data_IF_106181126941
#
_entry.id   IF_106181126941
#
_cell.length_a   1.000
_cell.length_b   1.000
_cell.length_c   1.000
_cell.angle_alpha   90.00
_cell.angle_beta   90.00
_cell.angle_gamma   90.00
#
_symmetry.space_group_name_H-M   'P 1'
#
loop_
_entity.id
_entity.type
_entity.pdbx_description
1 polymer ?
#
# COMPACT_ATOMS: atom_id res chain seq x y z
N UNK A 1 -11.72 -30.64 -15.56
CA UNK A 1 -11.26 -29.39 -15.54
C UNK A 1 -10.98 -28.93 -14.41
N UNK A 2 -10.17 -28.97 -13.59
CA UNK A 2 -10.28 -27.85 -12.26
C UNK A 2 -10.76 -26.55 -12.39
N UNK A 3 -11.47 -26.04 -11.92
CA UNK A 3 -12.29 -24.81 -11.44
C UNK A 3 -11.39 -24.18 -10.94
N UNK A 4 -10.66 -22.90 -11.72
CA UNK A 4 -9.74 -22.27 -11.46
C UNK A 4 -10.23 -21.56 -9.92
N UNK A 5 -8.91 -21.30 -8.70
CA UNK A 5 -9.62 -20.98 -7.46
C UNK A 5 -9.86 -19.54 -7.42
N UNK A 6 -11.22 -19.39 -6.48
CA UNK A 6 -11.35 -17.54 -6.90
C UNK A 6 -11.66 -17.32 -5.58
N UNK A 7 -11.52 -15.76 -5.50
CA UNK A 7 -12.05 -15.24 -4.13
C UNK A 7 -12.93 -14.52 -4.52
N UNK A 8 -14.06 -14.30 -3.93
CA UNK A 8 -15.46 -13.11 -3.77
C UNK A 8 -15.22 -11.88 -3.12
N UNK A 9 -15.48 -11.04 -3.43
CA UNK A 9 -14.92 -9.69 -2.92
C UNK A 9 -16.41 -9.52 -2.43
N UNK A 10 -16.78 -9.32 -1.08
CA UNK A 10 -18.61 -9.44 -0.58
C UNK A 10 -18.45 -8.17 0.10
N UNK A 11 -19.71 -7.64 -0.11
CA UNK A 11 -20.64 -6.08 1.05
C UNK A 11 -21.33 -6.83 1.51
N UNK A 12 -21.50 -6.77 2.99
CA UNK A 12 -21.96 -7.33 4.02
C UNK A 12 -23.01 -6.29 4.48
N UNK A 13 -24.28 -6.11 4.32
CA UNK A 13 -25.83 -5.48 4.80
C UNK A 13 -26.26 -5.60 5.93
N UNK A 14 -26.17 -4.92 6.79
CA UNK A 14 -26.81 -4.81 8.18
C UNK A 14 -28.30 -5.41 7.90
N UNK A 15 -28.32 -6.20 8.58
CA UNK A 15 -29.77 -6.95 8.90
C UNK A 15 -30.25 -8.05 7.71
N UNK A 16 -29.68 -7.91 6.52
CA UNK A 16 -29.64 -8.95 5.46
C UNK A 16 -28.85 -10.55 5.72
N UNK A 17 -29.53 -11.32 5.81
CA UNK A 17 -28.28 -12.45 5.47
C UNK A 17 -27.44 -12.98 4.31
N UNK A 18 -28.03 -12.31 3.43
CA UNK A 18 -27.00 -12.66 1.83
C UNK A 18 -26.35 -11.27 1.65
N UNK A 19 -25.01 -11.78 1.60
CA UNK A 19 -23.66 -10.71 1.22
C UNK A 19 -23.96 -10.23 -0.48
N UNK A 20 -23.53 -9.70 -0.97
CA UNK A 20 -23.54 -8.92 -2.22
C UNK A 20 -22.03 -9.29 -2.98
N UNK A 21 -21.77 -10.14 -3.96
CA UNK A 21 -20.58 -10.00 -4.15
C UNK A 21 -20.11 -9.25 -5.45
N UNK A 22 -19.28 -7.98 -5.11
CA UNK A 22 -18.48 -7.24 -6.07
C UNK A 22 -17.88 -7.26 -6.80
N UNK A 23 -16.85 -7.79 -6.79
CA UNK A 23 -15.72 -8.60 -7.49
C UNK A 23 -14.98 -9.58 -7.42
N UNK A 24 -14.70 -10.35 -8.08
CA UNK A 24 -14.02 -11.81 -7.88
C UNK A 24 -12.88 -11.81 -8.48
N UNK A 25 -11.69 -12.16 -7.52
CA UNK A 25 -10.01 -12.24 -8.22
C UNK A 25 -9.77 -13.96 -8.20
N UNK A 26 -9.10 -13.73 -9.17
CA UNK A 26 -8.44 -15.43 -9.69
C UNK A 26 -6.62 -15.02 -9.64
N UNK A 27 -6.06 -16.42 -9.21
CA UNK A 27 -4.69 -15.84 -9.14
C UNK A 27 -4.48 -15.88 -10.59
N UNK A 28 -3.12 -14.45 -11.00
CA UNK A 28 -2.42 -14.48 -12.10
C UNK A 28 -1.86 -15.47 -12.64
N UNK A 29 -1.13 -16.38 -12.26
CA UNK A 29 -0.17 -17.22 -12.21
C UNK A 29 1.41 -16.80 -12.11
N UNK A 30 1.48 -15.68 -11.57
CA UNK A 30 2.74 -14.59 -10.93
C UNK A 30 3.15 -14.99 -9.88
N UNK A 31 2.20 -14.83 -9.40
CA UNK A 31 2.06 -15.06 -7.55
C UNK A 31 1.06 -13.76 -7.25
N UNK A 32 0.73 -13.00 -8.33
CA UNK A 32 -0.70 -11.83 -7.82
C UNK A 32 -1.91 -12.58 -8.08
N UNK A 33 -2.82 -11.47 -7.75
CA UNK A 33 -4.32 -12.02 -7.90
C UNK A 33 -4.67 -10.52 -8.95
N UNK A 34 -5.66 -11.07 -10.16
CA UNK A 34 -6.48 -10.07 -11.12
C UNK A 34 -8.20 -10.18 -10.92
N UNK A 35 -8.62 -9.18 -11.44
CA UNK A 35 -9.96 -9.23 -11.16
C UNK A 35 -10.26 -9.80 -12.76
N UNK A 36 -11.58 -10.64 -12.18
CA UNK A 36 -12.28 -11.87 -13.44
C UNK A 36 -12.98 -10.76 -13.83
N UNK A 37 -13.17 -10.66 -15.24
CA UNK A 37 -13.79 -9.62 -16.24
C UNK A 37 -14.45 -10.11 -16.54
N UNK A 38 -16.11 -9.73 -15.80
CA UNK A 38 -17.44 -10.47 -16.28
C UNK A 38 -17.58 -9.71 -17.82
N UNK A 39 -18.03 -10.35 -19.09
CA UNK A 39 -18.22 -9.82 -20.20
C UNK A 39 -19.70 -8.86 -20.09
N UNK A 40 -20.05 -8.31 -18.92
CA UNK A 40 -21.22 -7.59 -19.23
C UNK A 40 -20.96 -5.90 -19.39
N UNK A 41 -21.62 -5.51 -20.41
CA UNK A 41 -21.37 -4.41 -20.47
C UNK A 41 -22.33 -3.59 -19.55
N UNK A 42 -22.09 -3.31 -18.02
CA UNK A 42 -22.59 -2.70 -17.39
C UNK A 42 -22.22 -0.76 -17.68
N UNK A 43 -22.91 -0.36 -17.75
CA UNK A 43 -22.51 1.37 -17.92
C UNK A 43 -22.41 1.69 -16.87
N UNK A 44 -21.00 2.58 -16.40
CA UNK A 44 -20.51 2.84 -15.14
C UNK A 44 -21.44 4.14 -15.14
N UNK A 45 -22.01 4.18 -13.35
CA UNK A 45 -22.61 5.53 -13.03
C UNK A 45 -21.64 6.16 -12.65
N UNK A 46 -21.77 7.50 -12.45
CA UNK A 46 -20.87 8.57 -12.88
C UNK A 46 -20.38 8.09 -11.25
N UNK A 47 -18.75 8.44 -11.18
CA UNK A 47 -17.61 8.02 -10.26
C UNK A 47 -17.98 6.68 -9.72
N UNK A 48 -18.48 6.30 -10.75
CA UNK A 48 -17.59 4.02 -10.68
C UNK A 48 -17.27 3.66 -11.44
N UNK A 49 -16.11 2.89 -11.25
CA UNK A 49 -15.98 1.67 -12.33
C UNK A 49 -16.16 0.74 -12.45
N UNK A 50 -16.82 -0.13 -13.21
CA UNK A 50 -17.19 -1.49 -13.98
C UNK A 50 -16.00 -2.88 -13.39
N UNK A 51 -14.73 -2.01 -13.20
CA UNK A 51 -13.90 -3.19 -13.00
C UNK A 51 -13.15 -2.44 -11.27
N UNK A 52 -11.95 -3.27 -10.38
CA UNK A 52 -11.25 -2.66 -9.78
C UNK A 52 -10.16 -2.13 -10.74
N UNK A 53 -9.88 -0.71 -10.38
CA UNK A 53 -8.68 -0.28 -11.11
C UNK A 53 -7.06 -0.34 -10.30
N UNK A 54 -6.02 -1.09 -10.91
CA UNK A 54 -4.89 -0.94 -10.37
C UNK A 54 -4.40 0.21 -10.89
N UNK A 55 -3.92 1.19 -9.79
CA UNK A 55 -3.36 1.88 -9.57
C UNK A 55 -1.70 2.22 -9.16
N UNK A 56 -0.75 2.18 -10.22
CA UNK A 56 0.78 2.81 -9.55
C UNK A 56 1.00 4.14 -8.98
N UNK A 57 1.16 4.03 -7.82
CA UNK A 57 1.49 5.66 -7.34
C UNK A 57 3.17 5.86 -6.61
N UNK A 58 3.47 4.89 -7.09
CA UNK A 58 5.23 4.38 -7.28
C UNK A 58 5.86 5.78 -7.53
N UNK A 59 6.49 7.10 -6.80
CA UNK A 59 7.63 7.87 -7.13
C UNK A 59 8.79 7.20 -7.91
N UNK A 60 8.22 8.03 -9.35
CA UNK A 60 9.44 7.45 -10.53
C UNK A 60 11.21 8.14 -10.33
N UNK A 61 10.51 9.25 -9.99
CA UNK A 61 11.84 9.66 -9.42
C UNK A 61 12.01 9.94 -7.65
N UNK A 62 13.08 9.53 -6.81
CA UNK A 62 13.10 10.20 -5.62
C UNK A 62 12.79 11.22 -5.55
N UNK A 63 11.91 12.23 -4.55
CA UNK A 63 11.41 13.33 -4.09
C UNK A 63 12.40 14.02 -2.92
N UNK A 64 13.31 14.92 -3.58
CA UNK A 64 13.94 15.78 -2.82
C UNK A 64 13.20 16.17 -1.90
N UNK A 65 13.06 15.90 -0.97
CA UNK A 65 12.13 16.63 0.28
C UNK A 65 12.99 17.43 1.75
N UNK A 66 12.77 18.67 1.93
CA UNK A 66 13.13 18.49 3.37
C UNK A 66 13.00 17.53 4.63
N UNK A 67 14.32 17.55 5.42
CA UNK A 67 13.92 17.26 6.51
C UNK A 67 13.19 17.36 7.92
N UNK A 68 12.37 16.63 8.33
CA UNK A 68 11.37 16.95 9.14
C UNK A 68 12.20 16.79 10.15
N UNK A 69 11.80 17.31 11.07
CA UNK A 69 12.01 17.54 12.69
C UNK A 69 12.75 16.38 13.50
N UNK A 70 11.56 15.36 13.02
CA UNK A 70 11.99 14.17 13.76
C UNK A 70 12.81 13.29 13.06
N UNK A 71 12.61 12.96 11.81
CA UNK A 71 14.09 12.78 10.84
C UNK A 71 15.23 13.11 10.88
N UNK A 72 15.69 14.72 11.52
CA UNK A 72 16.33 15.41 11.77
C UNK A 72 17.05 14.91 13.07
N UNK A 73 15.87 14.35 14.45
CA UNK A 73 16.58 14.06 15.67
C UNK A 73 16.71 12.72 15.31
N UNK A 74 16.52 11.96 15.20
CA UNK A 74 16.71 10.64 14.65
C UNK A 74 18.18 10.37 13.93
N UNK A 75 18.29 11.03 13.06
CA UNK A 75 19.44 11.46 12.50
C UNK A 75 20.60 11.53 13.09
N UNK A 76 20.56 12.24 13.87
CA UNK A 76 21.57 13.06 15.34
C UNK A 76 21.86 11.67 16.04
N UNK A 77 20.96 10.93 16.65
CA UNK A 77 21.17 9.76 17.47
C UNK A 77 22.03 9.20 17.31
N UNK A 78 21.38 8.35 15.14
CA UNK A 78 22.05 7.55 14.33
C UNK A 78 23.89 7.70 14.02
N UNK A 79 24.23 9.30 14.06
CA UNK A 79 25.49 9.92 14.02
C UNK A 79 26.16 9.81 15.10
N UNK A 80 25.60 9.84 16.67
CA UNK A 80 26.48 9.47 17.80
C UNK A 80 26.72 8.18 17.73
N UNK A 81 25.91 7.56 17.55
CA UNK A 81 26.28 5.73 17.51
C UNK A 81 26.94 5.37 16.87
N UNK A 82 26.84 6.09 15.02
CA UNK A 82 28.26 5.50 14.42
C UNK A 82 29.30 5.80 14.98
N UNK A 83 29.37 7.27 15.44
CA UNK A 83 30.86 7.63 15.44
C UNK A 83 31.11 7.02 17.09
N UNK A 84 30.75 6.84 17.81
CA UNK A 84 31.17 5.58 18.68
C UNK A 84 31.25 4.07 18.51
N UNK A 85 30.71 3.59 17.53
CA UNK A 85 31.26 2.14 16.93
C UNK A 85 32.37 2.43 15.90
N UNK A 86 32.73 2.99 15.52
CA UNK A 86 33.79 4.19 14.62
C UNK A 86 35.04 5.11 14.63
N UNK A 87 35.20 4.65 16.09
CA UNK A 87 36.45 5.71 16.02
C UNK A 87 37.07 6.42 14.96
N UNK A 88 37.93 5.36 14.43
CA UNK A 88 38.77 5.43 12.94
C UNK A 88 38.42 6.35 11.87
N UNK A 89 37.28 6.67 12.12
CA UNK A 89 36.17 7.42 10.86
C UNK A 89 36.08 8.98 11.69
N UNK A 90 36.78 9.95 12.67
CA UNK A 90 36.03 10.73 13.16
C UNK A 90 36.23 12.12 12.43
N UNK A 91 36.88 12.23 11.29
CA UNK A 91 36.64 13.61 9.92
C UNK A 91 35.44 13.64 9.45
N UNK A 92 34.61 11.99 9.06
CA UNK A 92 33.28 12.44 8.77
C UNK A 92 32.28 12.83 9.85
N UNK A 93 32.72 12.52 10.62
CA UNK A 93 31.31 13.33 11.87
C UNK A 93 31.95 14.50 12.11
N UNK A 94 32.23 15.62 11.84
CA UNK A 94 32.03 16.80 12.03
C UNK A 94 32.03 17.60 10.68
N UNK A 95 31.91 17.42 9.52
CA UNK A 95 32.38 17.93 8.78
C UNK A 95 30.86 18.65 8.56
N UNK A 96 30.44 20.30 8.51
CA UNK A 96 28.78 20.87 8.63
C UNK A 96 28.78 20.48 7.02
N UNK A 97 27.68 20.50 6.81
CA UNK A 97 26.98 21.05 5.47
C UNK A 97 25.91 21.94 5.75
N UNK A 98 25.26 22.48 5.05
CA UNK A 98 24.37 23.49 4.98
C UNK A 98 23.10 22.93 4.38
N UNK A 99 22.33 22.77 4.89
CA UNK A 99 20.70 22.45 4.75
C UNK A 99 19.72 23.67 5.36
N UNK A 100 19.74 24.62 4.24
CA UNK A 100 18.94 25.77 4.49
C UNK A 100 19.75 26.46 5.56
N UNK A 101 19.17 27.19 6.36
CA UNK A 101 19.66 28.08 7.35
C UNK A 101 19.87 26.91 8.59
N UNK A 102 20.32 25.84 8.44
CA UNK A 102 20.52 24.38 9.11
C UNK A 102 21.94 24.16 9.27
N UNK A 103 22.69 24.01 10.26
CA UNK A 103 24.40 23.38 9.86
C UNK A 103 24.01 22.00 10.36
N UNK A 104 23.98 20.84 9.81
CA UNK A 104 23.90 19.69 9.83
C UNK A 104 25.12 18.60 9.03
N UNK A 105 26.07 17.99 10.06
CA UNK A 105 27.04 16.99 9.95
C UNK A 105 26.80 15.93 8.58
N UNK A 106 27.36 16.00 7.65
CA UNK A 106 27.49 15.34 6.62
C UNK A 106 27.00 14.05 6.52
N UNK A 107 27.57 13.42 7.23
CA UNK A 107 26.41 11.95 8.06
C UNK A 107 25.15 11.77 8.19
N UNK A 108 24.62 12.77 8.56
CA UNK A 108 23.35 12.80 8.86
C UNK A 108 22.60 13.33 7.68
N UNK A 109 23.36 13.86 6.68
CA UNK A 109 22.45 13.96 5.45
C UNK A 109 22.26 12.29 4.83
N UNK A 110 23.78 11.76 4.81
CA UNK A 110 23.48 10.95 3.80
C UNK A 110 22.97 9.78 4.28
N UNK A 111 22.44 9.80 5.42
CA UNK A 111 21.93 8.54 6.08
C UNK A 111 20.03 8.90 6.04
N UNK A 112 20.28 10.44 6.33
CA UNK A 112 18.44 10.66 5.85
C UNK A 112 18.21 10.78 4.70
N UNK A 113 19.01 11.11 3.66
CA UNK A 113 18.51 10.99 1.91
C UNK A 113 18.88 9.33 1.62
N UNK A 114 19.38 8.18 2.42
CA UNK A 114 19.41 6.99 2.05
C UNK A 114 18.08 6.58 2.78
N UNK A 115 17.44 7.15 3.54
CA UNK A 115 16.35 6.53 4.42
C UNK A 115 15.02 7.40 3.51
N UNK A 116 15.10 9.10 3.55
CA UNK A 116 14.41 9.67 2.09
C UNK A 116 14.14 8.88 0.66
N UNK A 117 15.28 8.01 0.28
CA UNK A 117 15.30 7.68 -1.00
C UNK A 117 14.65 5.78 -0.42
N UNK A 118 14.92 5.15 0.31
CA UNK A 118 14.25 3.95 0.32
C UNK A 118 12.57 4.47 0.55
N UNK A 119 12.14 5.01 1.84
CA UNK A 119 10.61 5.37 1.62
C UNK A 119 9.96 5.86 0.35
N UNK A 120 10.55 6.56 -0.37
CA UNK A 120 10.19 6.89 -1.59
C UNK A 120 10.22 6.15 -2.60
N UNK A 121 10.82 5.27 -2.67
CA UNK A 121 11.11 4.25 -3.77
C UNK A 121 10.15 3.35 -3.45
N UNK A 122 9.79 2.78 -2.03
CA UNK A 122 8.27 1.53 -1.74
C UNK A 122 7.68 1.60 -2.87
N UNK A 123 7.33 0.86 -3.78
CA UNK A 123 5.92 0.62 -4.57
C UNK A 123 5.09 0.93 -3.86
N UNK A 124 3.93 1.68 -4.24
CA UNK A 124 2.97 2.42 -4.05
C UNK A 124 1.56 1.95 -4.98
N UNK A 125 1.74 0.95 -5.22
CA UNK A 125 0.66 0.25 -5.98
C UNK A 125 -0.31 0.07 -5.24
N UNK A 126 -1.63 -0.24 -5.71
CA UNK A 126 -2.90 0.46 -5.22
C UNK A 126 -4.32 -0.33 -6.13
N UNK A 127 -5.29 -0.94 -5.24
CA UNK A 127 -6.24 -1.41 -5.67
C UNK A 127 -7.41 -0.90 -5.48
N UNK A 128 -7.93 0.02 -6.52
CA UNK A 128 -9.24 0.89 -5.96
C UNK A 128 -10.20 0.36 -6.39
N UNK A 129 -11.61 0.44 -5.87
CA UNK A 129 -12.95 -0.44 -6.16
C UNK A 129 -13.84 0.52 -5.45
N UNK A 130 -14.68 1.15 -6.69
CA UNK A 130 -15.89 1.90 -7.04
C UNK A 130 -16.41 1.42 -7.19
N UNK A 131 -17.59 1.07 -6.64
CA UNK A 131 -18.37 0.04 -7.12
C UNK A 131 -19.86 0.83 -6.14
N UNK A 132 -21.30 0.73 -7.64
CA UNK A 132 -22.90 0.96 -6.67
C UNK A 132 -23.33 -0.69 -5.76
N UNK A 133 -23.10 -0.69 -4.89
CA UNK A 133 -23.59 -2.36 -4.74
C UNK A 133 -25.01 -2.55 -5.40
N UNK A 134 -24.43 -3.97 -6.13
CA UNK A 134 -26.59 -4.12 -6.86
C UNK A 134 -27.35 -4.29 -5.84
N UNK A 135 -26.98 -4.67 -4.46
CA UNK A 135 -27.86 -5.28 -3.35
C UNK A 135 -28.59 -4.21 -2.91
N UNK A 136 -28.12 -3.24 -2.27
CA UNK A 136 -28.86 -1.89 -1.65
C UNK A 136 -28.67 -0.46 -2.43
N UNK A 137 -27.77 -0.83 -3.29
CA UNK A 137 -27.74 1.23 -4.22
C UNK A 137 -26.30 1.94 -3.74
N UNK A 138 -25.94 1.59 -2.46
CA UNK A 138 -25.00 2.07 -1.53
C UNK A 138 -23.58 2.03 -2.66
N UNK A 139 -22.76 3.59 -2.83
CA UNK A 139 -21.63 3.47 -3.60
C UNK A 139 -20.51 2.86 -2.72
N UNK A 140 -19.77 2.21 -2.62
CA UNK A 140 -18.85 1.52 -1.96
C UNK A 140 -17.46 2.16 -2.32
N UNK A 141 -16.42 2.50 -1.94
CA UNK A 141 -15.13 3.19 -2.51
C UNK A 141 -14.38 2.67 -1.59
N UNK A 142 -13.11 2.34 -1.72
CA UNK A 142 -12.23 1.25 -1.00
C UNK A 142 -11.15 1.29 -1.98
N UNK A 143 -9.95 1.56 -1.33
CA UNK A 143 -8.27 1.13 -1.70
C UNK A 143 -7.74 0.78 -1.15
N UNK A 144 -7.13 -0.19 -1.47
CA UNK A 144 -6.17 -1.32 -0.77
C UNK A 144 -4.79 -1.32 -1.60
N UNK A 145 -3.42 -1.27 -0.49
CA UNK A 145 -2.23 -1.50 -1.28
C UNK A 145 -2.48 -3.03 -1.76
N UNK A 146 -1.82 -3.27 -2.83
CA UNK A 146 -1.79 -4.46 -3.74
C UNK A 146 -1.20 -5.39 -2.65
N UNK A 147 -0.09 -5.18 -1.79
CA UNK A 147 0.26 -6.55 -0.99
C UNK A 147 -0.30 -6.70 -0.53
N UNK A 148 -1.17 -5.82 0.50
CA UNK A 148 -1.88 -5.97 1.93
C UNK A 148 -3.13 -7.05 1.19
N UNK A 149 -2.95 -6.73 0.08
CA UNK A 149 -4.77 -7.30 -0.13
C UNK A 149 -4.94 -8.70 -1.08
N UNK A 150 -3.11 -8.44 -1.47
CA UNK A 150 -2.57 -10.13 -2.32
C UNK A 150 -1.75 -11.32 -0.96
N UNK A 151 -1.51 -10.48 0.03
CA UNK A 151 -1.54 -11.44 1.31
C UNK A 151 -2.81 -11.58 2.06
N UNK A 152 -3.77 -10.86 2.05
CA UNK A 152 -5.15 -11.42 2.74
C UNK A 152 -5.89 -12.45 1.98
N UNK A 153 -5.73 -12.26 0.13
CA UNK A 153 -6.34 -13.11 -0.32
C UNK A 153 -5.47 -15.09 -0.07
N UNK A 154 -4.36 -14.64 0.02
CA UNK A 154 -3.66 -16.00 0.38
C UNK A 154 -3.62 -16.94 1.41
N UNK A 155 -3.63 -15.78 2.74
CA UNK A 155 -4.44 -16.21 3.71
C UNK A 155 -5.50 -16.57 3.62
N UNK A 156 -6.74 -16.27 3.28
CA UNK A 156 -8.43 -16.77 2.77
C UNK A 156 -8.54 -18.28 2.07
N UNK A 157 -6.93 -18.53 1.09
CA UNK A 157 -7.08 -19.36 0.36
C UNK A 157 -6.78 -20.11 0.88
N UNK A 158 -5.56 -20.43 2.26
CA UNK A 158 -4.87 -21.45 2.79
C UNK A 158 -5.80 -21.70 3.44
N UNK A 159 -6.80 -21.00 4.13
CA UNK A 159 -8.07 -21.24 4.88
C UNK A 159 -8.78 -21.79 4.31
N UNK A 160 -8.76 -22.04 3.36
CA UNK A 160 -10.08 -22.63 1.91
C UNK A 160 -11.37 -21.99 1.75
N UNK A 161 -11.35 -20.45 2.52
CA UNK A 161 -12.52 -19.72 1.88
C UNK A 161 -12.82 -19.14 0.48
N UNK A 162 -13.56 -18.86 0.18
CA UNK A 162 -13.47 -18.17 -1.31
C UNK A 162 -14.29 -16.93 -1.39
N UNK A 163 -14.92 -16.12 0.20
CA UNK A 163 -15.28 -14.74 0.11
C UNK A 163 -14.48 -14.25 1.29
N UNK A 164 -14.39 -12.97 1.16
CA UNK A 164 -13.69 -11.74 1.85
C UNK A 164 -14.76 -10.82 2.17
N UNK A 165 -14.97 -9.95 2.90
CA UNK A 165 -15.59 -8.96 3.19
C UNK A 165 -15.38 -7.65 2.88
N UNK A 166 -15.64 -6.69 2.31
CA UNK A 166 -14.73 -5.34 1.90
C UNK A 166 -14.76 -4.59 3.03
N UNK A 167 -15.62 -4.74 4.08
CA UNK A 167 -15.63 -4.14 5.28
C UNK A 167 -14.55 -4.43 6.52
N UNK A 168 -14.39 -6.34 6.12
CA UNK A 168 -13.74 -6.58 6.95
C UNK A 168 -12.01 -6.53 6.57
N UNK A 169 -11.81 -6.19 5.72
CA UNK A 169 -10.66 -5.98 4.72
C UNK A 169 -10.26 -4.30 5.12
N UNK A 170 -11.41 -3.51 5.12
CA UNK A 170 -11.52 -2.11 5.59
C UNK A 170 -10.59 -1.57 7.21
N UNK A 171 -11.61 -2.88 7.57
CA UNK A 171 -10.63 -2.98 8.62
C UNK A 171 -9.73 -3.33 9.38
N UNK A 172 -9.30 -4.26 9.15
CA UNK A 172 -8.59 -5.05 8.82
C UNK A 172 -6.65 -3.73 8.58
N UNK A 173 -7.01 -3.52 7.45
CA UNK A 173 -5.67 -2.99 6.64
C UNK A 173 -5.63 -1.08 7.08
N UNK A 174 -6.53 -0.67 7.70
CA UNK A 174 -6.69 0.90 8.10
C UNK A 174 -6.25 0.93 9.23
N UNK A 175 -5.48 -0.54 10.47
CA UNK A 175 -5.12 0.05 11.58
C UNK A 175 -3.31 -0.58 10.99
#
# INVERSE_FOLDING_TARGET
MCEAYTIKLVHKHAGRRNDTVLDTFAPDGEGGWEPVRRSRHEVPLEGTAPFPVRQDFTPKEPEMRPFRADEMREGRKDARRFARENPEFPEYSDTPVWLGDTRVPIRLMMRAASRVIERDLESRIAWQINRRCPGCGEVLSYSFREETLYQEFDETREEGKHKVSIEDLARKLNH
#
